data_IF_234227864707
#
_entry.id   IF_234227864707
#
_cell.length_a   1.000
_cell.length_b   1.000
_cell.length_c   1.000
_cell.angle_alpha   90.00
_cell.angle_beta   90.00
_cell.angle_gamma   90.00
#
_symmetry.space_group_name_H-M   'P 1'
#
loop_
_entity.id
_entity.type
_entity.pdbx_description
1 polymer ?
#
# COMPACT_ATOMS: atom_id res chain seq x y z
N UNK A 1 11.84 -81.58 68.71
CA UNK A 1 12.89 -80.87 67.90
C UNK A 1 12.20 -81.32 66.45
N UNK A 2 11.84 -80.09 65.95
CA UNK A 2 12.73 -79.25 64.93
C UNK A 2 12.51 -80.18 63.50
N UNK A 3 11.64 -79.86 62.95
CA UNK A 3 11.54 -78.57 61.49
C UNK A 3 12.37 -79.90 60.22
N UNK A 4 11.94 -79.66 59.48
CA UNK A 4 10.96 -78.59 58.57
C UNK A 4 10.83 -78.97 56.67
N UNK A 5 10.38 -78.54 56.01
CA UNK A 5 9.48 -78.56 54.97
C UNK A 5 9.90 -79.28 53.50
N UNK A 6 8.78 -79.49 53.02
CA UNK A 6 8.58 -78.24 51.73
C UNK A 6 7.46 -79.27 51.00
N UNK A 7 6.38 -78.96 50.77
CA UNK A 7 5.94 -77.78 49.92
C UNK A 7 5.20 -78.67 48.33
N UNK A 8 3.78 -78.57 48.49
CA UNK A 8 3.53 -78.65 47.25
C UNK A 8 1.69 -77.93 47.44
N UNK A 9 1.85 -76.66 47.13
CA UNK A 9 0.37 -75.82 46.58
C UNK A 9 -0.36 -76.07 45.61
N UNK A 10 -1.10 -76.41 45.73
CA UNK A 10 -2.52 -76.72 44.75
C UNK A 10 -3.38 -75.54 45.30
N UNK A 11 -3.28 -73.94 44.18
CA UNK A 11 -3.80 -74.07 43.10
C UNK A 11 -5.27 -73.67 43.47
N UNK A 12 -6.26 -73.18 43.87
CA UNK A 12 -7.18 -72.54 43.32
C UNK A 12 -8.13 -73.20 42.48
N UNK A 13 -9.01 -72.74 42.83
CA UNK A 13 -10.04 -71.86 42.56
C UNK A 13 -11.68 -71.78 41.18
N UNK A 14 -12.65 -72.05 42.10
CA UNK A 14 -13.85 -72.06 41.32
C UNK A 14 -13.42 -71.18 40.11
N UNK A 15 -13.69 -71.69 38.71
CA UNK A 15 -13.89 -70.70 37.75
C UNK A 15 -14.67 -71.35 37.20
N UNK A 16 -16.33 -71.18 37.13
CA UNK A 16 -17.52 -71.81 36.45
C UNK A 16 -17.31 -70.95 35.08
N UNK A 17 -17.30 -71.33 34.41
CA UNK A 17 -17.25 -71.02 32.85
C UNK A 17 -18.79 -71.06 32.22
N UNK A 18 -19.09 -69.99 32.25
CA UNK A 18 -20.32 -69.00 32.04
C UNK A 18 -20.03 -68.21 30.62
N UNK A 19 -19.94 -69.08 29.52
CA UNK A 19 -19.61 -68.48 28.14
C UNK A 19 -21.30 -68.17 28.47
N UNK A 20 -21.16 -66.70 28.34
CA UNK A 20 -22.28 -65.87 27.90
C UNK A 20 -22.16 -65.80 26.37
N UNK A 21 -22.87 -65.99 25.75
CA UNK A 21 -22.69 -65.43 24.22
C UNK A 21 -23.79 -64.26 24.29
N UNK A 22 -22.79 -63.52 23.75
CA UNK A 22 -22.84 -62.13 22.34
C UNK A 22 -24.28 -62.32 22.10
N UNK A 23 -25.40 -61.56 22.01
CA UNK A 23 -26.01 -61.43 20.65
C UNK A 23 -25.72 -60.54 19.47
N UNK A 24 -25.57 -61.07 19.01
CA UNK A 24 -24.61 -60.67 17.69
C UNK A 24 -26.42 -59.34 17.06
N UNK A 25 -25.78 -58.38 17.45
CA UNK A 25 -27.18 -57.07 17.70
C UNK A 25 -26.92 -56.76 15.56
N UNK A 26 -27.65 -57.09 14.79
CA UNK A 26 -27.12 -56.36 13.35
C UNK A 26 -26.67 -55.11 13.72
N UNK A 27 -25.85 -54.69 13.07
CA UNK A 27 -25.54 -53.17 12.37
C UNK A 27 -26.45 -52.47 11.32
N UNK A 28 -27.31 -51.32 11.72
CA UNK A 28 -28.28 -50.85 10.60
C UNK A 28 -27.41 -50.56 9.86
N UNK A 29 -27.66 -51.39 7.91
CA UNK A 29 -26.81 -50.93 7.19
C UNK A 29 -27.24 -49.46 6.79
N UNK A 30 -25.97 -48.85 7.38
CA UNK A 30 -25.62 -47.44 7.18
C UNK A 30 -25.45 -46.62 5.53
N UNK A 31 -26.71 -46.77 4.53
CA UNK A 31 -26.71 -46.11 3.30
C UNK A 31 -26.12 -44.99 3.16
N UNK A 32 -25.20 -44.53 2.62
CA UNK A 32 -24.69 -43.66 1.33
C UNK A 32 -24.61 -41.83 1.97
N UNK A 33 -25.05 -41.72 2.89
CA UNK A 33 -25.55 -40.37 3.55
C UNK A 33 -24.00 -39.76 3.88
N UNK A 34 -23.35 -40.44 4.26
CA UNK A 34 -22.17 -39.58 4.84
C UNK A 34 -21.32 -38.72 3.91
N UNK A 35 -21.25 -39.30 2.46
CA UNK A 35 -20.36 -39.32 1.41
C UNK A 35 -21.52 -37.72 0.97
N UNK A 36 -22.73 -37.16 1.06
CA UNK A 36 -23.39 -36.34 0.44
C UNK A 36 -23.23 -35.36 1.42
N UNK A 37 -23.62 -35.64 2.76
CA UNK A 37 -23.07 -34.60 3.97
C UNK A 37 -21.88 -33.83 3.64
N UNK A 38 -20.65 -34.81 3.80
CA UNK A 38 -19.11 -34.68 3.92
C UNK A 38 -19.00 -33.61 2.23
N UNK A 39 -19.65 -33.71 1.39
CA UNK A 39 -19.67 -33.13 0.29
C UNK A 39 -20.06 -31.99 0.14
N UNK A 40 -21.42 -31.27 0.67
CA UNK A 40 -21.84 -30.05 1.44
C UNK A 40 -21.06 -29.47 2.70
N UNK A 41 -20.61 -29.98 3.30
CA UNK A 41 -19.64 -29.47 4.05
C UNK A 41 -18.26 -28.52 3.28
N UNK A 42 -17.88 -29.74 2.98
CA UNK A 42 -16.52 -29.39 1.60
C UNK A 42 -16.98 -28.33 1.02
N UNK A 43 -17.84 -28.00 0.39
CA UNK A 43 -17.89 -26.90 -0.92
C UNK A 43 -18.41 -25.86 0.44
N UNK A 44 -19.21 -25.70 1.37
CA UNK A 44 -19.49 -24.56 2.36
C UNK A 44 -18.12 -23.99 2.88
N UNK A 45 -17.31 -24.79 3.64
CA UNK A 45 -15.48 -24.55 3.50
C UNK A 45 -14.79 -23.92 2.40
N UNK A 46 -14.72 -24.53 1.06
CA UNK A 46 -14.11 -23.36 -0.15
C UNK A 46 -14.81 -22.40 0.04
N UNK A 47 -16.18 -21.99 -0.37
CA UNK A 47 -17.18 -20.88 -0.85
C UNK A 47 -16.55 -20.09 0.87
N UNK A 48 -16.35 -19.97 1.93
CA UNK A 48 -15.58 -19.47 2.73
C UNK A 48 -14.41 -19.19 2.56
N UNK A 49 -13.65 -20.18 2.26
CA UNK A 49 -12.08 -19.89 1.87
C UNK A 49 -12.17 -18.55 0.62
N UNK A 50 -12.28 -19.33 -0.52
CA UNK A 50 -12.36 -18.10 -1.40
C UNK A 50 -13.10 -16.69 -1.02
N UNK A 51 -14.20 -16.87 -0.57
CA UNK A 51 -14.23 -15.39 0.42
C UNK A 51 -13.34 -14.59 1.44
N UNK A 52 -12.27 -15.20 1.96
CA UNK A 52 -11.76 -14.58 2.82
C UNK A 52 -10.38 -14.06 1.66
N UNK A 53 -10.08 -14.82 0.79
CA UNK A 53 -8.67 -14.79 -0.24
C UNK A 53 -9.38 -13.66 -0.79
N UNK A 54 -10.37 -13.11 -1.41
CA UNK A 54 -10.68 -11.90 -2.10
C UNK A 54 -10.89 -11.17 -1.30
N UNK A 55 -11.30 -10.83 0.08
CA UNK A 55 -11.24 -9.76 0.82
C UNK A 55 -9.57 -9.49 1.10
N UNK A 56 -8.52 -10.41 1.61
CA UNK A 56 -7.40 -9.88 1.76
C UNK A 56 -6.58 -9.32 0.23
N UNK A 57 -7.16 -9.61 -1.05
CA UNK A 57 -7.02 -9.08 -1.99
C UNK A 57 -7.13 -7.60 -2.50
N UNK A 58 -8.56 -7.91 -1.97
CA UNK A 58 -8.72 -5.99 -1.50
C UNK A 58 -7.73 -5.65 -0.64
N UNK A 59 -7.49 -5.94 0.64
CA UNK A 59 -7.29 -5.03 1.46
C UNK A 59 -5.15 -4.85 0.74
N UNK A 60 -5.08 -5.89 -0.24
CA UNK A 60 -3.21 -5.51 -0.44
C UNK A 60 -3.52 -4.30 -1.83
N UNK A 61 -4.52 -4.85 -2.38
CA UNK A 61 -4.68 -3.60 -3.41
C UNK A 61 -4.76 -2.17 -3.15
N UNK A 62 -5.56 -1.83 -2.07
CA UNK A 62 -6.48 -0.22 -1.38
C UNK A 62 -4.64 -0.09 -0.38
N UNK A 63 -4.17 -0.77 0.14
CA UNK A 63 -2.69 -0.60 0.64
C UNK A 63 -1.64 -0.53 -0.32
N UNK A 64 -1.80 -1.23 -1.68
CA UNK A 64 -0.56 -0.50 -2.65
C UNK A 64 -1.32 0.98 -3.14
N UNK A 65 -2.03 0.83 -3.47
CA UNK A 65 -2.71 2.67 -4.05
C UNK A 65 -2.37 3.41 -2.82
N UNK A 66 -2.75 3.56 -1.64
CA UNK A 66 -2.32 4.01 -0.45
C UNK A 66 -0.96 4.47 -0.10
N UNK A 67 0.00 3.48 -0.32
CA UNK A 67 1.25 3.67 -0.31
C UNK A 67 1.85 4.53 -1.77
N UNK A 68 1.61 4.03 -2.68
CA UNK A 68 2.02 4.80 -3.65
C UNK A 68 0.83 6.10 -3.61
N UNK A 69 -0.03 6.47 -3.50
CA UNK A 69 -0.51 7.98 -3.06
C UNK A 69 0.56 8.73 -1.71
N UNK A 70 1.18 7.91 -0.91
CA UNK A 70 1.99 8.00 0.00
C UNK A 70 2.93 9.13 -0.46
N UNK A 71 4.15 8.08 -1.03
CA UNK A 71 4.83 8.32 -2.01
C UNK A 71 5.13 9.32 -2.72
N UNK A 72 4.22 9.61 -4.07
CA UNK A 72 3.62 10.86 -4.69
C UNK A 72 3.55 12.47 -3.60
N UNK A 73 3.10 12.21 -2.59
CA UNK A 73 2.70 12.88 -1.52
C UNK A 73 3.86 13.44 -1.14
N UNK A 74 5.01 12.95 -0.70
CA UNK A 74 6.17 12.86 0.14
C UNK A 74 6.89 13.64 -0.98
N UNK A 75 6.80 12.96 -2.06
CA UNK A 75 8.14 13.46 -3.18
C UNK A 75 7.19 14.98 -3.93
N UNK A 76 6.10 15.21 -3.95
CA UNK A 76 5.56 16.70 -4.05
C UNK A 76 5.90 17.46 -2.81
N UNK A 77 5.70 17.26 -1.88
CA UNK A 77 6.35 18.24 -0.50
C UNK A 77 7.53 18.38 -0.27
N UNK A 78 8.68 17.01 -1.04
CA UNK A 78 9.99 17.70 -1.10
C UNK A 78 10.55 18.69 -1.91
N UNK A 79 9.45 18.42 -3.41
CA UNK A 79 9.70 19.18 -4.51
C UNK A 79 9.67 20.86 -4.41
N UNK A 80 8.08 20.69 -3.78
CA UNK A 80 7.42 22.27 -2.73
C UNK A 80 8.90 22.94 -2.03
N UNK A 81 9.08 22.04 -0.82
CA UNK A 81 9.93 22.49 0.23
C UNK A 81 11.59 23.29 -0.72
N UNK A 82 11.72 22.41 -1.47
CA UNK A 82 13.19 23.04 -2.28
C UNK A 82 12.75 24.42 -3.64
N UNK A 83 11.43 24.59 -4.06
CA UNK A 83 11.20 25.46 -4.49
C UNK A 83 10.90 26.21 -3.41
N UNK A 84 10.17 26.55 -2.18
CA UNK A 84 10.46 27.55 -1.54
C UNK A 84 11.48 27.96 -1.13
N UNK A 85 12.56 27.24 -0.62
CA UNK A 85 14.23 27.39 -0.36
C UNK A 85 14.95 28.32 -1.92
N UNK A 86 14.41 27.58 -2.73
CA UNK A 86 15.09 28.71 -4.33
C UNK A 86 14.35 30.41 -4.41
N UNK A 87 12.88 30.29 -4.04
CA UNK A 87 12.11 31.01 -4.01
C UNK A 87 12.77 32.22 -2.62
N UNK A 88 13.42 31.92 -2.22
CA UNK A 88 14.07 32.86 -0.87
C UNK A 88 15.25 33.51 -1.66
N UNK A 89 16.14 32.51 -2.77
CA UNK A 89 17.33 33.43 -3.08
C UNK A 89 16.93 33.83 -4.48
N UNK A 90 15.74 33.65 -5.13
CA UNK A 90 15.60 34.45 -5.91
C UNK A 90 15.42 36.07 -6.19
N UNK A 91 15.82 36.52 -7.62
CA UNK A 91 15.13 38.28 -7.47
C UNK A 91 14.02 38.47 -7.31
N UNK A 92 13.35 39.51 -7.55
CA UNK A 92 12.35 40.12 -7.00
C UNK A 92 11.36 39.83 -8.71
N UNK A 93 10.19 39.45 -8.37
CA UNK A 93 9.28 39.09 -9.33
C UNK A 93 9.58 39.70 -10.79
N UNK A 94 9.54 41.26 -10.94
CA UNK A 94 9.52 41.86 -12.42
C UNK A 94 10.87 41.84 -12.75
N UNK A 95 12.24 41.31 -11.94
CA UNK A 95 13.81 41.40 -12.45
C UNK A 95 13.53 39.46 -13.28
N UNK A 96 13.14 38.55 -12.68
CA UNK A 96 13.46 37.18 -12.50
C UNK A 96 12.71 37.12 -14.08
N UNK A 97 11.20 37.66 -14.03
CA UNK A 97 10.33 37.45 -15.10
C UNK A 97 11.00 37.56 -16.74
N UNK A 98 12.20 38.58 -16.83
CA UNK A 98 12.93 38.98 -17.88
C UNK A 98 14.13 38.29 -18.09
N UNK A 99 14.31 37.15 -16.94
CA UNK A 99 15.43 36.77 -17.59
C UNK A 99 15.03 34.36 -18.25
N UNK A 100 14.13 34.45 -18.86
CA UNK A 100 13.81 33.47 -18.91
C UNK A 100 13.98 32.28 -18.59
N UNK A 101 13.90 31.87 -17.17
CA UNK A 101 14.42 31.30 -16.36
C UNK A 101 13.39 30.00 -16.66
N UNK A 102 13.96 28.41 -16.81
CA UNK A 102 12.86 27.05 -16.62
C UNK A 102 12.25 27.36 -15.15
N UNK A 103 11.06 26.73 -15.55
CA UNK A 103 10.36 26.81 -14.35
C UNK A 103 9.72 27.78 -13.53
N UNK A 104 10.29 28.78 -14.13
CA UNK A 104 9.52 30.70 -13.40
C UNK A 104 8.54 31.15 -14.55
N UNK A 105 7.67 31.34 -13.99
CA UNK A 105 6.18 31.95 -15.02
C UNK A 105 6.12 33.56 -14.01
N UNK A 106 6.28 34.70 -15.63
CA UNK A 106 5.46 35.70 -15.22
C UNK A 106 3.98 35.75 -14.36
N UNK A 107 3.44 37.08 -13.77
CA UNK A 107 2.31 36.97 -13.88
C UNK A 107 0.96 36.99 -14.59
N UNK A 108 1.35 37.33 -15.81
CA UNK A 108 0.82 37.14 -17.23
C UNK A 108 0.64 35.76 -17.76
N UNK A 109 1.38 34.83 -17.39
CA UNK A 109 1.95 34.01 -17.99
C UNK A 109 0.62 32.60 -17.16
N UNK A 110 0.32 31.81 -18.02
CA UNK A 110 -0.98 30.72 -17.32
C UNK A 110 -0.26 29.62 -17.83
N UNK A 111 0.40 28.84 -17.26
CA UNK A 111 1.18 27.95 -17.40
C UNK A 111 0.38 26.55 -16.83
N UNK A 112 -0.11 25.88 -18.29
CA UNK A 112 -1.16 24.40 -18.19
C UNK A 112 -0.43 23.29 -17.42
N UNK A 113 -1.14 23.71 -16.28
CA UNK A 113 -0.79 22.88 -15.12
C UNK A 113 -1.99 21.25 -15.31
N UNK A 114 -3.37 21.44 -15.87
CA UNK A 114 -3.55 19.69 -16.03
C UNK A 114 -3.01 18.84 -17.14
N UNK A 115 -3.50 17.80 -16.93
CA UNK A 115 -3.27 16.87 -17.56
C UNK A 115 -3.33 16.78 -18.98
N UNK A 116 -3.67 17.93 -19.38
CA UNK A 116 -3.75 18.48 -21.39
C UNK A 116 -2.58 18.10 -21.99
N UNK A 117 -3.00 17.63 -23.28
CA UNK A 117 -1.69 18.13 -23.82
C UNK A 117 -0.50 19.38 -24.33
N UNK A 118 0.53 19.22 -23.88
CA UNK A 118 1.49 20.15 -23.96
C UNK A 118 1.84 20.79 -22.49
N UNK A 119 1.34 20.22 -21.47
CA UNK A 119 1.29 20.82 -20.13
C UNK A 119 3.11 20.76 -19.22
N UNK A 120 3.36 21.60 -18.67
CA UNK A 120 4.14 21.98 -18.11
C UNK A 120 4.98 20.72 -17.61
N UNK A 121 4.45 19.79 -17.18
CA UNK A 121 5.20 18.39 -16.49
C UNK A 121 5.43 17.50 -17.62
N UNK A 122 5.18 18.00 -18.83
CA UNK A 122 5.31 16.72 -20.08
C UNK A 122 6.28 17.57 -21.07
N UNK A 123 6.37 18.67 -21.26
CA UNK A 123 6.75 19.56 -22.00
C UNK A 123 8.46 20.08 -21.30
N UNK A 124 9.64 19.53 -21.73
CA UNK A 124 11.30 19.62 -21.92
C UNK A 124 11.45 21.39 -21.54
N UNK A 125 12.00 21.78 -20.17
CA UNK A 125 12.32 23.32 -19.95
C UNK A 125 11.21 23.91 -19.71
N UNK A 126 9.85 23.41 -19.29
CA UNK A 126 8.56 23.85 -18.54
C UNK A 126 8.44 23.80 -17.17
N UNK A 127 8.84 22.69 -16.63
CA UNK A 127 9.36 22.21 -15.23
C UNK A 127 10.60 22.36 -14.71
N UNK A 128 11.04 22.54 -13.20
CA UNK A 128 11.99 22.17 -12.85
C UNK A 128 12.22 20.85 -12.17
N UNK A 129 12.90 19.81 -12.43
CA UNK A 129 12.83 18.72 -11.39
C UNK A 129 13.68 19.12 -10.23
N UNK A 130 13.24 18.46 -8.82
CA UNK A 130 13.97 18.45 -7.60
C UNK A 130 15.21 17.70 -7.96
N UNK A 131 15.98 17.68 -7.23
CA UNK A 131 17.20 17.23 -6.68
C UNK A 131 16.91 16.02 -5.62
N UNK A 132 16.00 15.80 -5.39
CA UNK A 132 15.48 14.53 -4.26
C UNK A 132 15.79 13.44 -5.61
N UNK A 133 16.91 12.88 -5.49
CA UNK A 133 16.55 11.07 -6.03
C UNK A 133 16.38 10.08 -4.44
N UNK A 134 15.13 10.04 -4.82
CA UNK A 134 14.34 8.93 -4.42
C UNK A 134 14.60 7.91 -4.36
N UNK A 135 15.06 7.06 -4.04
CA UNK A 135 15.85 6.32 -4.80
C UNK A 135 14.63 4.96 -5.60
N UNK A 136 15.07 4.33 -6.42
CA UNK A 136 14.38 3.75 -7.57
C UNK A 136 13.65 4.88 -8.72
N UNK A 137 13.68 5.97 -8.71
CA UNK A 137 13.23 7.07 -9.68
C UNK A 137 13.93 7.48 -10.76
N UNK A 138 13.39 6.48 -12.22
CA UNK A 138 13.55 6.85 -13.46
C UNK A 138 13.32 8.43 -13.47
N UNK A 139 13.85 9.21 -14.44
CA UNK A 139 14.06 10.03 -14.72
C UNK A 139 12.20 10.91 -14.97
N UNK A 140 11.36 9.89 -15.25
CA UNK A 140 10.10 10.39 -15.06
C UNK A 140 9.20 10.77 -13.53
N UNK A 141 10.02 9.57 -12.49
CA UNK A 141 9.75 9.61 -11.32
C UNK A 141 10.06 10.50 -10.67
N UNK A 142 10.76 11.71 -10.64
CA UNK A 142 11.60 12.71 -10.09
C UNK A 142 10.68 13.48 -9.79
N UNK A 143 10.22 13.94 -8.51
CA UNK A 143 9.59 15.58 -8.59
C UNK A 143 9.60 16.84 -9.30
N UNK A 144 8.59 17.34 -9.93
CA UNK A 144 8.75 18.20 -10.54
C UNK A 144 8.13 19.44 -9.59
N UNK A 145 8.65 20.74 -10.48
CA UNK A 145 8.10 22.21 -9.61
C UNK A 145 7.80 23.69 -10.43
N UNK A 146 7.13 24.26 -10.72
CA UNK A 146 6.82 25.56 -11.21
C UNK A 146 6.74 26.72 -10.47
N UNK A 147 7.66 28.11 -10.76
CA UNK A 147 6.93 29.12 -9.62
C UNK A 147 6.68 29.81 -10.33
N UNK A 148 5.08 30.59 -10.25
CA UNK A 148 4.56 31.10 -11.04
C UNK A 148 4.58 32.54 -9.86
N UNK A 149 4.78 34.07 -10.42
CA UNK A 149 4.14 35.12 -9.94
C UNK A 149 3.10 35.62 -9.77
N UNK A 150 1.93 35.95 -8.70
CA UNK A 150 1.01 35.92 -8.83
C UNK A 150 0.78 37.77 -8.29
N UNK A 151 2.00 38.64 -7.85
CA UNK A 151 2.30 39.81 -7.85
C UNK A 151 3.34 40.36 -8.33
N UNK A 152 3.46 41.30 -9.10
CA UNK A 152 4.91 41.99 -9.46
C UNK A 152 4.80 43.32 -9.17
N UNK A 153 5.45 43.52 -7.36
CA UNK A 153 5.44 44.88 -7.34
C UNK A 153 7.36 44.73 -7.44
N UNK A 154 7.44 46.08 -8.23
CA UNK A 154 9.30 46.81 -8.29
C UNK A 154 9.07 47.12 -6.96
N UNK A 155 10.27 46.49 -5.73
CA UNK A 155 10.59 47.01 -4.83
C UNK A 155 9.28 46.91 -3.97
N UNK A 156 8.29 45.96 -3.64
CA UNK A 156 7.15 45.60 -2.90
C UNK A 156 7.73 43.96 -2.88
N UNK A 157 6.86 43.49 -1.76
CA UNK A 157 6.19 42.20 -1.23
C UNK A 157 5.71 41.87 -2.69
N UNK A 158 6.49 40.36 -3.12
CA UNK A 158 6.36 39.81 -4.38
C UNK A 158 5.68 38.41 -3.59
N UNK A 159 4.30 38.17 -4.23
CA UNK A 159 3.75 36.67 -3.75
C UNK A 159 4.18 36.01 -5.14
N UNK A 160 4.81 34.58 -4.27
CA UNK A 160 4.76 33.22 -5.54
C UNK A 160 3.44 32.49 -5.07
N UNK A 161 3.18 31.86 -6.46
CA UNK A 161 2.32 30.70 -6.26
C UNK A 161 3.30 29.70 -7.10
N UNK A 162 3.55 28.96 -5.74
CA UNK A 162 4.85 27.69 -6.41
C UNK A 162 3.45 26.04 -6.32
N UNK A 163 3.41 25.61 -7.45
CA UNK A 163 3.16 23.93 -7.74
C UNK A 163 4.40 22.90 -8.13
N UNK A 164 4.15 22.04 -7.03
CA UNK A 164 5.01 20.66 -7.33
C UNK A 164 3.84 19.68 -7.25
N UNK A 165 4.68 18.98 -8.48
CA UNK A 165 3.81 17.84 -8.86
C UNK A 165 5.10 16.22 -8.37
N UNK A 166 4.49 15.42 -7.78
CA UNK A 166 5.32 14.30 -7.14
C UNK A 166 4.52 13.08 -8.14
N UNK A 167 5.05 11.79 -8.05
CA UNK A 167 5.02 10.57 -8.71
C UNK A 167 5.07 9.53 -7.76
N UNK A 168 4.36 8.56 -7.71
CA UNK A 168 4.66 7.46 -6.60
C UNK A 168 5.30 6.51 -7.26
N UNK A 169 5.83 5.58 -6.47
CA UNK A 169 5.91 3.95 -6.75
C UNK A 169 5.58 3.92 -8.50
N UNK A 170 4.07 4.10 -8.80
CA UNK A 170 3.52 4.10 -10.53
C UNK A 170 3.48 5.49 -11.13
N UNK A 171 4.07 5.62 -12.45
CA UNK A 171 3.13 6.54 -12.74
C UNK A 171 2.50 7.08 -13.09
N UNK A 172 1.18 6.69 -12.58
CA UNK A 172 -0.95 6.62 -12.52
C UNK A 172 -0.57 7.87 -11.25
N UNK A 173 0.12 7.28 -10.40
CA UNK A 173 -0.04 7.89 -8.84
C UNK A 173 0.50 9.15 -8.49
N UNK A 174 0.05 10.32 -9.24
CA UNK A 174 0.38 11.68 -9.51
C UNK A 174 -0.37 12.70 -8.47
N UNK A 175 0.54 12.85 -7.57
CA UNK A 175 -0.46 14.37 -6.48
C UNK A 175 0.66 15.82 -6.78
N UNK A 176 -0.65 16.88 -7.03
CA UNK A 176 -0.02 18.01 -6.76
C UNK A 176 -0.51 18.81 -5.86
N UNK A 177 0.59 19.58 -5.52
CA UNK A 177 0.89 21.13 -4.13
C UNK A 177 0.63 21.78 -5.04
N UNK A 178 0.37 22.70 -3.97
CA UNK A 178 0.47 24.39 -4.52
C UNK A 178 0.47 25.00 -3.02
N UNK A 179 1.36 25.98 -3.17
CA UNK A 179 1.47 27.04 -1.83
C UNK A 179 1.91 28.30 -2.31
N UNK A 180 1.20 29.41 -1.35
CA UNK A 180 1.52 30.86 -1.86
C UNK A 180 2.24 30.89 -0.56
N UNK A 181 3.16 31.85 -1.39
CA UNK A 181 4.71 32.43 -0.73
C UNK A 181 4.77 33.68 -0.86
N UNK A 182 4.42 34.69 0.17
CA UNK A 182 4.78 36.09 0.34
C UNK A 182 6.56 36.15 0.71
N UNK A 183 6.97 36.91 -0.23
CA UNK A 183 8.30 37.74 0.19
C UNK A 183 8.37 38.78 0.13
#
# INVERSE_FOLDING_TARGET
MNQNPLNTVRIFGQCYRLAKKRPFIPRPQQTGAVLAISLVILVLLTIIGISAAQFTGLEEKMAGNLRDRNLAFQAAETALREAEEKTADLLPCPIAQNLGLVGFYAYNDAPIIDDSPGNVWSTAGKALTALANLEGSTKTAQPQYIIQCITSAAGGSSVYRITARGTGGTTDAVVTLQSVFER
#
